data_IF_122956057424
#
_entry.id   IF_122956057424
#
_cell.length_a   1.000
_cell.length_b   1.000
_cell.length_c   1.000
_cell.angle_alpha   90.00
_cell.angle_beta   90.00
_cell.angle_gamma   90.00
#
_symmetry.space_group_name_H-M   'P 1'
#
loop_
_entity.id
_entity.type
_entity.pdbx_description
1 polymer ?
#
# COMPACT_ATOMS: atom_id res chain seq x y z
N UNK A 1 21.70 0.25 3.62
CA UNK A 1 20.83 -1.30 2.94
C UNK A 1 19.20 -1.07 3.37
N UNK A 2 18.61 -1.20 1.94
CA UNK A 2 17.60 -0.70 1.76
C UNK A 2 16.22 -1.05 2.38
N UNK A 3 15.56 -0.35 3.04
CA UNK A 3 14.33 -0.49 3.24
C UNK A 3 13.15 -0.54 2.37
N UNK A 4 13.53 0.39 1.32
CA UNK A 4 12.70 -0.14 0.03
C UNK A 4 12.69 -1.60 -0.41
N UNK A 5 13.67 -2.03 -0.34
CA UNK A 5 13.87 -3.58 -0.64
C UNK A 5 13.36 -4.36 0.23
N UNK A 6 13.18 -4.56 1.41
CA UNK A 6 12.09 -5.07 2.15
C UNK A 6 10.81 -4.73 2.06
N UNK A 7 10.30 -3.41 1.76
CA UNK A 7 9.07 -3.39 1.55
C UNK A 7 8.46 -4.04 0.17
N UNK A 8 9.57 -3.83 -0.86
CA UNK A 8 9.37 -4.30 -2.35
C UNK A 8 9.31 -5.86 -2.26
N UNK A 9 9.71 -6.39 -1.43
CA UNK A 9 9.43 -7.77 -1.30
C UNK A 9 8.41 -8.17 -0.41
N UNK A 10 7.62 -7.43 0.70
CA UNK A 10 6.12 -7.60 1.29
C UNK A 10 5.24 -7.11 0.26
N UNK A 11 5.74 -5.96 -1.02
CA UNK A 11 4.78 -5.97 -2.08
C UNK A 11 4.41 -7.05 -3.21
N UNK A 12 5.70 -7.82 -3.06
CA UNK A 12 5.54 -8.76 -4.43
C UNK A 12 4.31 -9.95 -4.06
N UNK A 13 3.43 -9.50 -4.29
CA UNK A 13 1.99 -10.23 -3.60
C UNK A 13 1.47 -11.37 -5.03
N UNK A 14 0.81 -12.11 -4.82
CA UNK A 14 0.38 -13.42 -6.17
C UNK A 14 -0.66 -12.55 -7.13
N UNK A 15 -1.01 -11.15 -6.98
CA UNK A 15 -1.93 -10.40 -7.25
C UNK A 15 -0.82 -9.48 -8.80
N UNK A 16 -1.01 -9.35 -9.81
CA UNK A 16 -0.12 -8.28 -10.49
C UNK A 16 -0.18 -6.51 -10.35
N UNK A 17 -1.93 -6.57 -9.95
CA UNK A 17 -2.71 -5.31 -9.72
C UNK A 17 -2.18 -4.61 -8.86
N UNK A 18 -1.99 -5.63 -7.54
CA UNK A 18 -1.19 -4.92 -5.86
C UNK A 18 0.15 -5.02 -6.01
N UNK A 19 1.23 -5.65 -6.73
CA UNK A 19 2.29 -5.54 -6.77
C UNK A 19 2.34 -3.70 -7.41
N UNK A 20 1.52 -3.64 -8.51
CA UNK A 20 2.02 -2.65 -9.37
C UNK A 20 1.28 -1.00 -9.02
N UNK A 21 0.57 -0.97 -8.10
CA UNK A 21 -0.08 -0.20 -6.98
C UNK A 21 0.86 -0.31 -6.04
N UNK A 22 1.73 -1.01 -5.37
CA UNK A 22 2.03 -0.83 -4.10
C UNK A 22 3.52 -0.22 -4.57
N UNK A 23 3.98 -0.71 -5.77
CA UNK A 23 5.80 -0.52 -6.14
C UNK A 23 5.40 0.96 -6.85
N UNK A 24 4.86 1.40 -6.89
CA UNK A 24 4.35 2.81 -7.79
C UNK A 24 3.91 4.22 -6.32
N UNK A 25 3.41 3.69 -5.23
CA UNK A 25 3.20 4.45 -4.09
C UNK A 25 4.50 3.98 -3.51
N UNK A 26 5.21 3.25 -3.35
CA UNK A 26 6.67 3.15 -3.10
C UNK A 26 7.77 4.11 -3.77
N UNK A 27 7.85 4.34 -5.38
CA UNK A 27 8.94 5.10 -6.17
C UNK A 27 8.53 6.38 -5.29
N UNK A 28 6.86 6.78 -6.16
CA UNK A 28 6.66 8.07 -5.83
C UNK A 28 6.49 8.46 -4.36
N UNK A 29 5.75 7.85 -3.22
CA UNK A 29 5.14 8.68 -2.27
C UNK A 29 6.18 8.60 -0.77
N UNK A 30 7.02 6.89 -0.99
CA UNK A 30 7.85 6.77 0.11
C UNK A 30 8.78 8.00 0.47
N UNK A 31 9.36 8.57 -0.52
CA UNK A 31 10.06 10.05 0.08
C UNK A 31 9.39 10.53 0.05
N UNK A 32 7.98 11.01 0.07
CA UNK A 32 7.56 12.02 0.37
C UNK A 32 6.18 11.86 1.97
N UNK A 33 6.15 10.81 2.29
CA UNK A 33 5.31 10.15 3.45
C UNK A 33 5.91 10.74 4.78
N UNK A 34 4.93 11.29 5.40
CA UNK A 34 5.51 10.92 6.49
C UNK A 34 5.40 9.82 7.55
N UNK A 35 6.34 9.87 9.11
CA UNK A 35 6.54 8.48 9.72
C UNK A 35 4.96 7.92 10.08
N UNK A 36 3.56 8.66 9.87
CA UNK A 36 2.52 8.26 10.18
C UNK A 36 2.22 7.38 9.14
N UNK A 37 2.59 7.83 7.67
CA UNK A 37 1.81 7.50 6.80
C UNK A 37 2.36 6.16 6.26
N UNK A 38 4.05 6.14 6.49
CA UNK A 38 5.23 4.68 6.51
C UNK A 38 4.16 3.95 7.88
N UNK A 39 3.72 4.40 8.95
CA UNK A 39 3.59 2.79 9.91
C UNK A 39 1.89 2.80 9.44
N UNK A 40 1.10 3.50 8.91
CA UNK A 40 -0.21 3.11 8.09
C UNK A 40 -0.12 2.33 7.52
N UNK A 41 0.73 2.12 6.02
CA UNK A 41 1.18 1.29 5.13
C UNK A 41 1.94 0.26 5.61
N UNK A 42 2.63 0.20 5.90
CA UNK A 42 3.20 -1.25 7.06
C UNK A 42 2.18 -1.69 7.84
N UNK A 43 1.44 -1.41 8.82
CA UNK A 43 -0.11 -1.88 8.99
C UNK A 43 -0.82 -2.71 7.94
N UNK A 44 -0.86 -1.63 6.70
CA UNK A 44 -1.80 -2.09 6.15
C UNK A 44 -1.26 -3.29 5.09
N UNK A 45 0.20 -3.41 4.78
CA UNK A 45 1.11 -4.35 4.43
C UNK A 45 0.87 -6.27 5.06
N UNK A 46 0.52 -5.95 6.56
CA UNK A 46 0.23 -6.66 7.67
C UNK A 46 -0.82 -7.21 7.19
N UNK A 47 -1.93 -6.81 6.15
CA UNK A 47 -2.92 -6.97 5.97
C UNK A 47 -2.97 -8.02 4.96
N UNK A 48 -3.94 -9.50 4.74
CA UNK A 48 -4.15 -10.36 4.01
C UNK A 48 -4.07 -10.39 2.88
N UNK A 49 -3.78 -10.45 1.56
CA UNK A 49 -3.72 -10.31 -0.01
C UNK A 49 -5.09 -9.68 -0.16
N UNK A 50 -6.35 -10.71 0.34
CA UNK A 50 -7.55 -10.53 -0.50
C UNK A 50 -8.10 -8.86 0.66
N UNK A 51 -7.68 -8.39 1.51
CA UNK A 51 -7.82 -7.74 2.35
C UNK A 51 -7.89 -6.18 1.12
N UNK A 52 -6.22 -6.27 1.71
CA UNK A 52 -5.48 -5.53 0.62
C UNK A 52 -6.28 -4.71 -0.95
N UNK A 53 -6.39 -5.84 -1.39
CA UNK A 53 -6.95 -6.03 -2.65
C UNK A 53 -8.20 -5.44 -2.65
N UNK A 54 -9.03 -5.52 -1.34
CA UNK A 54 -10.44 -5.02 -0.82
C UNK A 54 -10.39 -3.15 -0.55
N UNK A 55 -9.46 -2.71 -0.18
CA UNK A 55 -9.32 -1.83 0.56
C UNK A 55 -8.97 -0.90 -0.72
N UNK A 56 -7.69 -1.12 -1.48
CA UNK A 56 -7.63 -0.63 -2.78
C UNK A 56 -8.47 -0.81 -4.07
N UNK A 57 -9.27 -1.50 -3.97
CA UNK A 57 -10.09 -1.41 -5.47
C UNK A 57 -11.27 -1.21 -4.65
N UNK A 58 -11.88 -0.88 -3.15
CA UNK A 58 -13.27 -0.73 -2.85
C UNK A 58 -14.07 -1.62 -2.97
N UNK A 59 -13.86 -2.98 -2.55
CA UNK A 59 -14.30 -4.17 -2.85
C UNK A 59 -15.08 -4.58 -1.76
N UNK A 60 -14.50 -3.92 -0.11
CA UNK A 60 -14.82 -4.00 0.39
C UNK A 60 -14.19 -3.01 1.55
N UNK A 61 -14.95 -2.81 3.03
CA UNK A 61 -15.31 -1.67 3.71
C UNK A 61 -14.18 -1.82 4.02
N UNK A 62 -13.24 -0.15 3.57
CA UNK A 62 -12.40 0.27 4.01
C UNK A 62 -12.07 1.09 5.25
N UNK A 63 -11.63 0.73 6.13
CA UNK A 63 -11.32 1.04 7.73
C UNK A 63 -11.01 2.64 7.51
N UNK A 64 -11.82 3.93 8.40
CA UNK A 64 -10.96 4.92 8.13
C UNK A 64 -9.84 5.60 8.07
N UNK A 65 -9.11 4.87 9.04
CA UNK A 65 -7.77 4.75 9.20
C UNK A 65 -7.01 5.01 8.18
N UNK A 66 -7.18 3.63 6.79
CA UNK A 66 -7.14 3.47 6.03
C UNK A 66 -7.77 4.06 4.43
N UNK A 67 -8.36 4.60 5.09
CA UNK A 67 -9.55 5.48 3.41
C UNK A 67 -8.35 6.58 2.71
N UNK A 68 -7.82 7.54 3.87
CA UNK A 68 -7.16 8.13 2.83
C UNK A 68 -5.90 7.83 2.55
N UNK A 69 -5.16 6.96 2.92
CA UNK A 69 -3.99 6.10 2.26
C UNK A 69 -4.27 5.10 1.31
N UNK A 70 -5.50 4.64 1.11
CA UNK A 70 -5.82 4.07 0.31
C UNK A 70 -6.27 4.70 -1.26
N UNK A 71 -7.18 6.33 -0.72
CA UNK A 71 -7.46 6.94 -1.79
C UNK A 71 -6.16 7.79 -2.48
N UNK A 72 -4.90 8.08 -1.64
CA UNK A 72 -4.10 8.25 -2.01
C UNK A 72 -3.03 7.60 -3.53
N UNK A 73 -3.20 6.38 -2.48
CA UNK A 73 -2.52 4.84 -3.44
C UNK A 73 -3.10 5.14 -5.09
N UNK A 74 -4.77 4.78 -4.96
CA UNK A 74 -5.58 4.70 -6.16
C UNK A 74 -5.48 5.99 -7.57
N UNK A 75 -5.01 7.03 -6.27
CA UNK A 75 -4.85 8.82 -7.07
C UNK A 75 -3.62 8.27 -8.66
N UNK A 76 -3.09 7.00 -7.54
CA UNK A 76 -1.57 7.03 -8.07
C UNK A 76 -1.33 6.05 -9.38
N UNK A 77 -2.68 5.14 -9.65
CA UNK A 77 -2.61 4.09 -9.86
C UNK A 77 -3.44 4.24 -11.53
#
# INVERSE_FOLDING_TARGET
MNELSRYKLRCRRGMKELDFVLERYLKNHFPQADAEEIQRFDELLELQDPNLFGILFQTEATPEQYQALAAKIRSLA
#
